data_IF_964458528767
#
_entry.id   IF_964458528767
#
_cell.length_a   1.000
_cell.length_b   1.000
_cell.length_c   1.000
_cell.angle_alpha   90.00
_cell.angle_beta   90.00
_cell.angle_gamma   90.00
#
_symmetry.space_group_name_H-M   'P 1'
#
loop_
_entity.id
_entity.type
_entity.pdbx_description
1 polymer ?
#
# COMPACT_ATOMS: atom_id res chain seq x y z
N UNK A 1 12.01 8.53 2.50
CA UNK A 1 12.18 7.18 2.73
C UNK A 1 11.26 6.24 1.58
N UNK A 2 12.19 5.38 1.53
CA UNK A 2 11.15 4.74 0.03
C UNK A 2 9.52 3.28 0.91
N UNK A 3 8.54 3.03 0.14
CA UNK A 3 7.81 2.82 0.84
C UNK A 3 6.92 1.82 -0.60
N UNK A 4 7.43 0.32 -0.49
CA UNK A 4 7.23 -0.23 -1.43
C UNK A 4 5.34 -1.02 -1.09
N UNK A 5 4.71 -0.51 -2.38
CA UNK A 5 3.16 -0.85 -1.80
C UNK A 5 2.56 -2.08 -2.54
N UNK A 6 1.58 -2.65 -1.95
CA UNK A 6 0.87 -4.04 -1.89
C UNK A 6 0.03 -3.46 -2.95
N UNK A 7 -0.91 -4.08 -4.22
CA UNK A 7 -2.25 -3.81 -4.66
C UNK A 7 -3.10 -3.33 -4.12
N UNK A 8 -3.50 -3.78 -2.78
CA UNK A 8 -4.49 -3.23 -2.13
C UNK A 8 -4.38 -1.95 -1.23
N UNK A 9 -3.36 -1.58 -1.00
CA UNK A 9 -2.98 -0.29 -0.41
C UNK A 9 -3.18 0.97 -1.61
N UNK A 10 -2.27 0.05 -2.69
CA UNK A 10 -2.35 1.37 -3.84
C UNK A 10 -3.87 1.75 -4.38
N UNK A 11 -4.39 0.70 -4.42
CA UNK A 11 -6.13 0.75 -4.90
C UNK A 11 -6.64 1.63 -4.08
N UNK A 12 -6.56 1.47 -2.40
CA UNK A 12 -7.09 2.28 -1.60
C UNK A 12 -6.84 3.83 -1.70
N UNK A 13 -5.59 4.17 -1.60
CA UNK A 13 -5.20 5.11 -2.08
C UNK A 13 -5.39 5.64 -3.22
N UNK A 14 -5.78 5.34 -4.52
CA UNK A 14 -6.38 5.76 -5.64
C UNK A 14 -7.58 5.87 -5.42
N UNK A 15 -8.13 5.29 -4.51
CA UNK A 15 -10.13 5.57 -4.44
C UNK A 15 -10.02 6.51 -3.58
N UNK A 16 -9.40 6.71 -2.70
CA UNK A 16 -9.98 7.79 -1.12
C UNK A 16 -8.91 9.09 -1.89
N UNK A 17 -8.37 9.38 -3.36
CA UNK A 17 -7.76 10.69 -3.56
C UNK A 17 -6.81 11.41 -2.43
N UNK A 18 -5.93 10.15 -1.61
CA UNK A 18 -5.06 10.34 -1.37
C UNK A 18 -3.81 10.21 -0.61
N UNK A 19 -3.21 9.56 -2.28
CA UNK A 19 -1.89 9.30 -2.67
C UNK A 19 -1.00 10.77 -2.32
N UNK A 20 -1.55 11.87 -1.83
CA UNK A 20 -0.69 13.12 -1.37
C UNK A 20 0.20 12.67 -0.01
N UNK A 21 -1.05 11.59 0.59
CA UNK A 21 -0.49 11.56 2.08
C UNK A 21 0.60 10.72 2.33
N UNK A 22 1.23 9.73 1.13
CA UNK A 22 2.14 9.12 1.30
C UNK A 22 3.69 10.10 0.90
N UNK A 23 3.36 11.18 0.25
CA UNK A 23 4.72 11.80 0.09
C UNK A 23 4.84 12.99 1.52
N UNK A 24 3.52 13.50 1.94
CA UNK A 24 3.16 14.28 2.61
C UNK A 24 3.84 13.53 4.52
N UNK A 25 3.40 12.00 4.49
CA UNK A 25 3.67 11.00 5.61
C UNK A 25 5.52 11.00 5.29
N UNK A 26 6.49 11.46 4.29
CA UNK A 26 7.83 11.57 4.38
C UNK A 26 8.25 9.92 3.27
N UNK A 27 7.24 9.28 2.76
CA UNK A 27 7.29 8.37 2.05
C UNK A 27 7.86 8.58 0.38
N UNK A 28 8.48 8.25 -0.40
CA UNK A 28 8.42 8.03 -2.13
C UNK A 28 7.74 6.25 -1.97
N UNK A 29 6.64 7.18 -3.35
CA UNK A 29 6.28 5.67 -3.15
C UNK A 29 6.45 4.64 -4.27
N UNK A 30 6.72 3.22 -4.40
CA UNK A 30 7.13 2.33 -4.91
C UNK A 30 6.55 1.12 -5.00
N UNK A 31 6.54 1.04 -6.55
CA UNK A 31 5.27 -0.66 -5.92
C UNK A 31 6.58 -1.26 -7.30
N UNK A 32 6.23 -3.12 -6.95
CA UNK A 32 6.69 -3.92 -8.31
C UNK A 32 6.15 -3.84 -9.22
N UNK A 33 6.80 -4.29 -10.56
CA UNK A 33 5.91 -4.20 -11.81
C UNK A 33 4.76 -4.89 -11.67
N UNK A 34 4.82 -6.19 -11.21
CA UNK A 34 3.65 -7.31 -10.75
C UNK A 34 2.35 -6.55 -10.28
N UNK A 35 3.13 -6.08 -8.77
CA UNK A 35 1.70 -4.99 -8.40
C UNK A 35 1.14 -3.98 -9.58
N UNK A 36 1.94 -3.64 -9.99
CA UNK A 36 1.55 -2.41 -10.97
C UNK A 36 1.03 -2.94 -12.44
N UNK A 37 0.89 -4.06 -12.70
CA UNK A 37 0.17 -4.77 -13.89
C UNK A 37 -0.63 -5.31 -13.06
N UNK A 38 -1.08 -5.34 -11.71
CA UNK A 38 -2.46 -6.10 -10.73
C UNK A 38 -3.07 -5.02 -11.41
N UNK A 39 -2.97 -3.99 -10.79
CA UNK A 39 -3.86 -2.40 -10.37
C UNK A 39 -3.81 -1.66 -11.52
N UNK A 40 -3.40 -1.43 -12.88
CA UNK A 40 -3.41 -0.54 -13.60
C UNK A 40 -4.06 -1.92 -14.94
N UNK A 41 -5.18 -2.47 -14.61
CA UNK A 41 -5.38 -3.50 -15.86
C UNK A 41 -6.51 -2.86 -16.68
N UNK A 42 -5.91 -1.98 -17.94
CA UNK A 42 -6.45 -1.28 -18.98
C UNK A 42 -8.13 -1.51 -19.40
N UNK A 43 -7.99 -2.89 -19.54
CA UNK A 43 -9.39 -3.79 -19.26
C UNK A 43 -10.35 -3.69 -19.01
N UNK A 44 -10.28 -3.15 -17.53
CA UNK A 44 -10.85 -3.16 -16.88
C UNK A 44 -11.32 -1.43 -15.78
N UNK A 45 -10.47 -0.59 -16.57
CA UNK A 45 -10.60 0.79 -16.68
C UNK A 45 -11.87 1.29 -16.43
N UNK A 46 -12.96 0.50 -17.42
CA UNK A 46 -14.41 1.48 -17.21
C UNK A 46 -15.23 0.96 -16.18
N UNK A 47 -14.98 -0.08 -15.75
CA UNK A 47 -15.55 -0.46 -14.03
C UNK A 47 -14.75 0.17 -12.73
N UNK A 48 -13.42 0.35 -12.88
CA UNK A 48 -12.22 0.85 -11.85
C UNK A 48 -12.23 2.58 -12.26
N UNK A 49 -12.22 3.12 -11.89
CA UNK A 49 -12.38 4.70 -12.45
C UNK A 49 -10.47 4.80 -11.54
N UNK A 50 -10.41 4.45 -10.79
CA UNK A 50 -8.97 4.43 -9.82
C UNK A 50 -7.58 3.74 -10.52
N UNK A 51 -7.72 2.92 -11.73
CA UNK A 51 -7.14 2.70 -12.89
C UNK A 51 -6.39 3.82 -13.85
N UNK A 52 -7.37 5.05 -14.12
CA UNK A 52 -6.73 5.92 -14.44
C UNK A 52 -5.97 6.92 -13.60
N UNK A 53 -6.24 6.53 -11.92
CA UNK A 53 -5.13 7.83 -11.29
C UNK A 53 -4.08 6.88 -11.02
N UNK A 54 -3.80 5.25 -11.01
CA UNK A 54 -2.76 4.89 -10.75
C UNK A 54 -2.06 5.06 -12.37
N UNK A 55 -2.02 5.30 -13.12
CA UNK A 55 -1.73 5.58 -14.54
C UNK A 55 -1.06 6.83 -14.68
N UNK A 56 -2.04 7.76 -14.07
CA UNK A 56 -1.56 9.22 -14.02
C UNK A 56 -0.71 9.84 -13.04
N UNK A 57 -0.42 8.98 -11.74
CA UNK A 57 0.44 8.55 -10.83
C UNK A 57 1.59 8.42 -10.90
N UNK A 58 2.01 7.49 -12.11
CA UNK A 58 3.16 6.65 -12.45
C UNK A 58 3.73 8.04 -13.76
N UNK A 59 2.82 8.21 -14.67
CA UNK A 59 3.14 8.87 -15.40
C UNK A 59 3.32 10.62 -15.19
N UNK A 60 3.16 11.29 -13.62
CA UNK A 60 3.66 12.33 -13.41
C UNK A 60 4.31 11.92 -12.55
N UNK A 61 5.53 10.75 -12.22
CA UNK A 61 6.63 10.29 -11.58
C UNK A 61 6.34 10.64 -10.10
N UNK A 62 5.11 10.09 -9.65
CA UNK A 62 4.89 10.45 -8.29
C UNK A 62 4.90 9.11 -7.75
N UNK A 63 4.07 7.52 -8.40
CA UNK A 63 4.53 6.32 -8.05
C UNK A 63 5.83 6.05 -9.45
N UNK A 64 6.58 4.95 -8.17
CA UNK A 64 8.25 4.74 -8.75
C UNK A 64 7.53 2.96 -9.15
N UNK A 65 7.38 2.54 -10.63
CA UNK A 65 7.30 1.02 -10.95
C UNK A 65 8.77 0.34 -11.34
N UNK A 66 9.01 -0.51 -10.21
CA UNK A 66 10.28 -0.81 -10.43
C UNK A 66 10.20 -2.37 -11.01
N UNK A 67 11.06 -2.85 -11.20
CA UNK A 67 11.25 -4.44 -11.70
C UNK A 67 12.36 -4.76 -10.24
N UNK A 68 12.34 -6.85 -10.22
CA UNK A 68 13.03 -7.08 -9.31
C UNK A 68 14.23 -7.08 -10.03
N UNK A 69 15.17 -7.07 -9.22
CA UNK A 69 16.61 -7.48 -9.93
C UNK A 69 16.62 -9.26 -9.54
N UNK A 70 18.09 -10.16 -9.83
CA UNK A 70 18.03 -11.58 -9.75
C UNK A 70 18.11 -12.13 -8.87
N UNK A 71 18.64 -11.49 -7.74
CA UNK A 71 18.66 -11.93 -5.70
C UNK A 71 16.98 -11.71 -5.61
N UNK A 72 16.48 -10.82 -5.62
CA UNK A 72 15.02 -10.07 -5.23
C UNK A 72 14.28 -11.32 -6.13
N UNK A 73 13.96 -11.38 -7.44
CA UNK A 73 13.56 -12.60 -8.30
C UNK A 73 13.63 -13.85 -7.15
N UNK A 74 14.56 -14.74 -6.82
CA UNK A 74 15.28 -15.15 -6.07
C UNK A 74 14.67 -15.99 -4.61
N UNK A 75 14.65 -14.46 -4.46
CA UNK A 75 13.98 -14.39 -3.00
C UNK A 75 12.70 -14.98 -2.95
N UNK A 76 11.94 -14.30 -3.76
CA UNK A 76 10.52 -14.42 -4.02
C UNK A 76 9.94 -15.49 -4.41
N UNK A 77 10.62 -16.13 -5.62
CA UNK A 77 10.79 -17.71 -5.49
C UNK A 77 10.71 -18.62 -4.30
N UNK A 78 11.75 -18.41 -3.48
CA UNK A 78 11.98 -19.37 -2.44
C UNK A 78 10.73 -19.02 -2.00
N UNK A 79 10.51 -17.40 -1.30
CA UNK A 79 9.46 -17.55 -0.11
C UNK A 79 7.99 -18.21 -1.07
N UNK A 80 7.67 -18.16 -2.25
CA UNK A 80 6.74 -19.11 -2.58
C UNK A 80 6.23 -20.65 -2.53
N UNK A 81 7.91 -20.92 -2.64
CA UNK A 81 8.02 -22.17 -1.82
C UNK A 81 7.33 -22.96 -0.81
N UNK A 82 7.85 -21.86 0.36
CA UNK A 82 7.74 -22.37 1.54
C UNK A 82 6.73 -21.61 1.99
N UNK A 83 6.10 -20.68 1.31
CA UNK A 83 5.12 -20.06 2.29
C UNK A 83 3.58 -19.85 1.31
N UNK A 84 2.99 -20.59 1.24
CA UNK A 84 1.55 -20.65 0.68
C UNK A 84 0.47 -20.01 0.80
N UNK A 85 -0.58 -19.49 -0.04
CA UNK A 85 -1.23 -18.17 0.20
C UNK A 85 -0.89 -16.98 -0.16
N UNK A 86 0.01 -16.82 -0.10
CA UNK A 86 0.69 -15.33 -0.43
C UNK A 86 0.67 -15.41 -2.15
N UNK A 87 0.11 -14.13 -2.95
CA UNK A 87 -0.02 -13.43 -4.06
C UNK A 87 1.29 -13.29 -4.40
N UNK A 88 1.61 -13.30 -5.96
CA UNK A 88 2.93 -13.01 -6.81
C UNK A 88 3.98 -11.42 -6.12
N UNK A 89 2.33 -10.60 -6.52
CA UNK A 89 2.71 -9.13 -5.75
C UNK A 89 2.98 -9.04 -4.44
N UNK A 90 2.53 -9.50 -3.38
CA UNK A 90 3.17 -9.87 -2.09
C UNK A 90 4.46 -10.39 -1.53
N UNK A 91 4.80 -11.28 -2.44
CA UNK A 91 6.25 -11.96 -2.49
C UNK A 91 7.16 -10.72 -3.26
N UNK A 92 6.69 -10.18 -4.47
CA UNK A 92 7.44 -9.19 -5.19
C UNK A 92 7.67 -7.79 -4.28
N UNK A 93 6.88 -7.91 -3.29
CA UNK A 93 7.09 -6.31 -2.50
C UNK A 93 7.82 -7.01 -1.29
N UNK A 94 7.78 -8.28 -0.33
CA UNK A 94 8.69 -9.12 0.45
C UNK A 94 9.77 -8.60 0.13
N UNK A 95 10.55 -9.22 -1.40
CA UNK A 95 11.54 -9.08 -1.53
C UNK A 95 12.63 -7.86 -1.77
N UNK A 96 11.87 -7.23 -2.52
CA UNK A 96 12.08 -5.43 -2.42
C UNK A 96 12.39 -4.99 -1.09
N UNK A 97 11.56 -5.40 -0.48
CA UNK A 97 11.54 -4.54 1.14
C UNK A 97 12.68 -5.10 1.98
N UNK A 98 12.95 -6.22 1.79
CA UNK A 98 14.01 -7.10 2.36
C UNK A 98 15.13 -6.84 1.95
N UNK A 99 15.88 -6.41 0.34
CA UNK A 99 16.71 -6.51 -0.10
C UNK A 99 17.31 -5.00 -0.33
N UNK A 100 16.15 -4.27 -0.15
CA UNK A 100 16.43 -3.00 -0.32
C UNK A 100 16.42 -2.20 1.08
N UNK A 101 16.12 -2.56 1.93
CA UNK A 101 15.88 -2.15 3.35
C UNK A 101 14.39 -1.15 3.37
N UNK A 102 13.79 -1.45 2.58
CA UNK A 102 12.31 -0.19 1.98
C UNK A 102 11.52 -1.25 3.26
N UNK A 103 11.12 0.20 3.90
CA UNK A 103 9.23 -0.32 4.02
C UNK A 103 8.19 -0.56 3.22
N UNK A 104 7.46 -1.68 3.62
CA UNK A 104 6.52 -2.50 2.84
C UNK A 104 5.36 -2.01 3.41
N UNK A 105 4.48 -1.94 2.50
CA UNK A 105 2.93 -1.46 3.15
C UNK A 105 1.85 -2.75 2.31
N UNK A 106 0.91 -3.22 3.78
CA UNK A 106 0.39 -4.19 3.42
C UNK A 106 -0.80 -4.18 3.55
N UNK A 107 -2.14 -4.63 3.26
CA UNK A 107 -3.43 -4.55 4.26
C UNK A 107 -3.61 -6.16 4.46
N UNK A 108 -2.83 -7.02 4.15
CA UNK A 108 -3.11 -8.39 4.39
C UNK A 108 -2.60 -8.94 5.48
N UNK A 109 -3.21 -9.18 6.63
CA UNK A 109 -2.26 -10.13 7.63
C UNK A 109 -1.05 -11.17 7.68
N UNK A 110 -1.38 -11.95 6.59
CA UNK A 110 -0.24 -12.69 6.74
C UNK A 110 0.84 -11.88 6.16
N UNK A 111 0.88 -11.31 4.99
CA UNK A 111 1.79 -10.64 4.59
C UNK A 111 2.74 -9.80 5.42
N UNK A 112 1.96 -9.05 5.84
CA UNK A 112 2.71 -8.16 7.21
C UNK A 112 3.04 -9.27 8.12
N UNK A 113 2.84 -10.02 8.81
CA UNK A 113 3.20 -11.39 9.61
C UNK A 113 5.02 -11.77 8.76
N UNK A 114 4.51 -12.12 7.78
CA UNK A 114 5.55 -12.54 7.42
C UNK A 114 7.02 -11.33 6.82
N UNK A 115 6.52 -10.17 6.30
CA UNK A 115 7.43 -9.18 6.16
C UNK A 115 7.95 -8.97 7.85
N UNK A 116 7.46 -9.25 8.87
CA UNK A 116 8.14 -8.59 10.38
C UNK A 116 9.24 -9.93 10.06
N UNK A 117 9.05 -11.19 10.47
CA UNK A 117 9.61 -12.12 10.30
C UNK A 117 11.07 -12.15 9.66
N UNK A 118 10.93 -11.62 8.54
CA UNK A 118 12.16 -11.15 7.61
C UNK A 118 12.94 -9.85 7.93
N UNK A 119 12.46 -9.63 8.80
CA UNK A 119 12.94 -8.07 9.49
C UNK A 119 12.78 -7.24 8.56
N UNK A 120 11.41 -7.01 7.31
CA UNK A 120 11.55 -5.96 7.13
C UNK A 120 10.84 -4.96 7.45
N UNK A 121 11.20 -3.80 7.92
CA UNK A 121 9.77 -2.93 8.13
C UNK A 121 8.73 -2.53 7.75
N UNK A 122 7.37 -2.75 8.14
CA UNK A 122 6.06 -2.50 7.67
C UNK A 122 5.35 -0.95 8.18
N UNK A 123 4.61 -0.42 7.47
CA UNK A 123 3.71 0.94 7.72
C UNK A 123 2.21 0.19 7.16
N UNK A 124 1.51 0.57 8.05
CA UNK A 124 -0.30 0.54 7.94
C UNK A 124 -0.74 1.16 7.13
N UNK A 125 -1.54 1.06 5.86
CA UNK A 125 -2.08 2.06 4.81
C UNK A 125 -3.03 3.58 5.81
N UNK A 126 -3.38 3.24 7.35
CA UNK A 126 -3.85 3.52 8.12
C UNK A 126 -2.78 5.05 9.23
N UNK A 127 -1.55 4.32 9.15
CA UNK A 127 -0.47 5.18 9.69
C UNK A 127 -0.20 6.25 8.86
N UNK A 128 -0.04 5.36 7.32
CA UNK A 128 0.08 6.59 6.16
C UNK A 128 -0.62 7.90 6.21
N UNK A 129 -1.88 7.09 6.24
CA UNK A 129 -3.13 8.59 6.05
C UNK A 129 -2.98 9.70 7.23
N UNK A 130 -3.12 9.14 8.63
CA UNK A 130 -2.71 9.86 9.67
C UNK A 130 -1.57 10.53 9.60
N UNK A 131 -0.53 10.34 9.31
CA UNK A 131 0.57 10.98 9.16
C UNK A 131 0.80 11.52 7.97
N UNK A 132 0.57 11.99 7.11
CA UNK A 132 -0.21 12.50 5.36
C UNK A 132 -1.22 13.09 5.28
N UNK A 133 -2.05 13.55 6.74
CA UNK A 133 -3.26 14.18 6.23
C UNK A 133 -3.53 14.91 7.82
N UNK A 134 -3.08 16.63 7.50
CA UNK A 134 -2.89 17.30 8.30
C UNK A 134 -4.01 18.04 8.82
N UNK A 135 -4.41 18.10 8.01
CA UNK A 135 -6.57 18.67 7.80
C UNK A 135 -7.40 17.29 8.72
N UNK A 136 -7.90 17.87 9.85
CA UNK A 136 -8.87 16.88 10.20
C UNK A 136 -9.86 16.55 9.85
N UNK A 137 -10.81 17.50 8.99
CA UNK A 137 -11.69 16.68 8.55
C UNK A 137 -11.55 16.65 7.53
N UNK A 138 -10.42 16.95 6.62
CA UNK A 138 -10.19 15.74 5.35
C UNK A 138 -9.80 14.26 6.04
N UNK A 139 -9.14 14.18 6.98
CA UNK A 139 -9.18 12.78 7.90
C UNK A 139 -10.18 11.90 8.15
N UNK A 140 -10.96 12.60 8.40
CA UNK A 140 -12.63 12.11 9.44
C UNK A 140 -12.71 11.03 8.10
N UNK A 141 -12.79 12.44 7.34
CA UNK A 141 -13.04 12.03 5.46
C UNK A 141 -12.74 10.83 4.61
N UNK A 142 -11.58 10.19 4.75
CA UNK A 142 -10.40 9.41 4.16
C UNK A 142 -10.29 8.46 5.42
N UNK A 143 -10.64 8.45 6.52
CA UNK A 143 -10.85 6.90 7.26
C UNK A 143 -12.56 6.27 7.38
N UNK A 144 -13.32 7.04 7.44
CA UNK A 144 -14.45 6.64 6.82
C UNK A 144 -14.88 6.53 5.48
N UNK A 145 -14.24 6.69 4.19
CA UNK A 145 -14.48 5.84 3.07
C UNK A 145 -13.50 4.72 3.27
N UNK A 146 -11.84 4.92 3.82
CA UNK A 146 -11.31 3.73 3.92
C UNK A 146 -12.09 2.23 4.75
N UNK A 147 -13.00 2.55 5.87
CA UNK A 147 -13.23 1.80 6.41
C UNK A 147 -14.64 1.21 5.57
N UNK A 148 -15.35 2.10 4.71
CA UNK A 148 -16.36 1.71 3.92
C UNK A 148 -15.65 0.71 3.11
N UNK A 149 -14.69 0.73 2.02
CA UNK A 149 -13.60 0.24 0.96
C UNK A 149 -13.17 -1.23 1.52
N UNK A 150 -12.93 -1.48 3.04
CA UNK A 150 -12.53 -2.33 3.57
C UNK A 150 -13.43 -3.20 4.82
N UNK A 151 -14.44 -2.84 4.38
CA UNK A 151 -15.53 -3.47 5.21
C UNK A 151 -14.95 -3.86 6.84
N UNK A 152 -14.46 -2.22 7.82
CA UNK A 152 -13.99 -2.22 8.80
C UNK A 152 -15.25 -2.49 10.00
N UNK A 153 -15.14 -3.03 11.10
CA UNK A 153 -16.34 -2.84 11.69
C UNK A 153 -16.24 -1.48 12.70
N UNK A 154 -17.41 -1.52 13.11
CA UNK A 154 -17.84 -0.49 13.56
C UNK A 154 -17.23 0.21 14.77
N UNK A 155 -17.00 -0.39 15.48
CA UNK A 155 -15.81 -0.42 16.95
C UNK A 155 -14.52 -0.07 16.34
N UNK A 156 -14.06 -0.53 15.14
CA UNK A 156 -12.24 -0.52 14.94
C UNK A 156 -12.91 1.24 14.31
N UNK A 157 -13.99 1.44 13.02
CA UNK A 157 -13.94 2.75 12.75
C UNK A 157 -14.01 3.98 13.90
N UNK A 158 -14.50 3.61 15.34
CA UNK A 158 -14.59 4.51 16.52
C UNK A 158 -13.65 4.78 17.01
N UNK A 159 -12.82 3.46 17.07
CA UNK A 159 -11.22 3.71 17.76
C UNK A 159 -10.84 4.42 17.01
N UNK A 160 -10.54 4.56 15.50
CA UNK A 160 -9.65 5.23 14.70
C UNK A 160 -10.59 6.74 14.57
N UNK A 161 -11.47 7.16 14.53
CA UNK A 161 -12.58 8.29 15.08
C UNK A 161 -11.81 8.92 16.55
N UNK A 162 -12.03 8.50 17.20
CA UNK A 162 -11.53 8.49 18.46
C UNK A 162 -10.05 9.46 18.40
N UNK A 163 -8.71 8.76 18.20
CA UNK A 163 -7.71 9.36 17.81
C UNK A 163 -7.71 10.47 16.72
N UNK A 164 -8.60 10.27 16.12
CA UNK A 164 -8.24 11.70 15.05
C UNK A 164 -8.88 13.05 15.75
N UNK A 165 -9.99 12.71 17.02
CA UNK A 165 -10.20 13.68 17.64
C UNK A 165 -9.30 14.43 18.79
N UNK A 166 -8.31 13.10 19.60
CA UNK A 166 -7.40 13.68 19.94
C UNK A 166 -5.93 14.43 19.91
N UNK A 167 -6.02 13.97 18.58
CA UNK A 167 -5.07 15.07 17.89
C UNK A 167 -5.80 16.84 17.57
N UNK A 168 -6.67 16.85 17.69
CA UNK A 168 -7.25 18.22 17.87
C UNK A 168 -6.99 19.04 18.82
#
# INVERSE_FOLDING_TARGET
>A
MYVVLDASPLIYLAKLDAFDAVAIAGYTAVVPLSVYAEAARPELAFRHPEIATVERLRDDGQLLVVPLDAPERELATDLAGRYGGLHAGELDVLAIGHARGWTACFHERQATRLARALGVATVHLVEVLFAGTPDHDLLDQRVRNFARLTNLTMNDLDVLLNLIRERR
#
